data_IF_307970028563
#
_entry.id   IF_307970028563
#
_cell.length_a   1.000
_cell.length_b   1.000
_cell.length_c   1.000
_cell.angle_alpha   90.00
_cell.angle_beta   90.00
_cell.angle_gamma   90.00
#
_symmetry.space_group_name_H-M   'P 1'
#
loop_
_entity.id
_entity.type
_entity.pdbx_description
1 polymer ?
#
# COMPACT_ATOMS: atom_id res chain seq x y z
N UNK A 1 -17.10 51.57 -16.27
CA UNK A 1 -18.73 50.93 -15.15
C UNK A 1 -18.74 49.49 -15.77
N UNK A 2 -17.78 48.49 -15.91
CA UNK A 2 -18.07 47.48 -16.29
C UNK A 2 -17.88 46.78 -15.58
N UNK A 3 -18.70 45.80 -14.74
CA UNK A 3 -18.78 44.84 -13.54
C UNK A 3 -20.28 43.91 -14.05
N UNK A 4 -19.43 42.73 -13.79
CA UNK A 4 -20.88 41.82 -13.86
C UNK A 4 -20.77 41.03 -14.88
N UNK A 5 -20.19 40.49 -15.81
CA UNK A 5 -19.98 39.22 -16.65
C UNK A 5 -18.96 38.68 -17.07
N UNK A 6 -18.37 38.46 -16.09
CA UNK A 6 -16.71 37.79 -16.08
C UNK A 6 -16.81 36.49 -14.44
N UNK A 7 -18.05 36.15 -14.16
CA UNK A 7 -17.87 35.35 -13.01
C UNK A 7 -18.11 34.05 -12.90
N UNK A 8 -19.30 33.39 -13.98
CA UNK A 8 -19.79 32.35 -14.27
C UNK A 8 -19.20 31.57 -15.04
N UNK A 9 -17.98 31.44 -15.78
CA UNK A 9 -17.22 30.90 -16.64
C UNK A 9 -16.13 30.28 -15.95
N UNK A 10 -15.16 30.12 -14.90
CA UNK A 10 -14.45 29.29 -13.62
C UNK A 10 -15.12 28.84 -12.92
N UNK A 11 -16.47 28.55 -12.53
CA UNK A 11 -16.71 27.57 -11.95
C UNK A 11 -17.09 26.12 -12.44
N UNK A 12 -16.30 25.59 -13.65
CA UNK A 12 -16.61 24.25 -14.26
C UNK A 12 -15.80 23.73 -14.88
N UNK A 13 -14.60 23.80 -14.12
CA UNK A 13 -13.38 22.80 -14.37
C UNK A 13 -12.52 22.19 -13.65
N UNK A 14 -12.81 22.15 -12.22
CA UNK A 14 -12.48 21.67 -11.12
C UNK A 14 -13.18 20.41 -10.19
N UNK A 15 -14.17 19.40 -11.22
CA UNK A 15 -14.89 18.48 -10.68
C UNK A 15 -14.32 17.14 -11.69
N UNK A 16 -13.48 17.06 -11.86
CA UNK A 16 -13.22 16.02 -12.17
C UNK A 16 -13.09 14.86 -10.99
N UNK A 17 -14.70 14.46 -10.69
CA UNK A 17 -15.05 13.51 -9.67
C UNK A 17 -13.82 12.38 -10.01
N UNK A 18 -12.79 12.17 -8.80
CA UNK A 18 -11.80 11.28 -8.34
C UNK A 18 -12.41 9.86 -7.71
N UNK A 19 -13.13 9.20 -8.92
CA UNK A 19 -13.97 8.23 -8.29
C UNK A 19 -12.87 7.52 -7.90
N UNK A 20 -12.43 6.95 -6.17
CA UNK A 20 -10.96 6.38 -5.89
C UNK A 20 -11.41 4.81 -6.12
N UNK A 21 -11.55 3.89 -7.48
CA UNK A 21 -11.43 2.74 -6.97
C UNK A 21 -10.01 2.15 -7.24
N UNK A 22 -9.80 2.22 -5.49
CA UNK A 22 -8.82 0.93 -5.50
C UNK A 22 -8.95 0.18 -5.68
N UNK A 23 -8.41 -0.56 -6.97
CA UNK A 23 -7.76 -2.26 -7.48
C UNK A 23 -6.24 -2.48 -6.78
N UNK A 24 -6.25 -3.12 -6.04
CA UNK A 24 -4.98 -3.76 -5.61
C UNK A 24 -4.12 -3.87 -6.37
N UNK A 25 -4.25 -3.68 -7.95
CA UNK A 25 -2.74 -3.54 -8.78
C UNK A 25 -2.28 -2.18 -8.89
N UNK A 26 -3.15 -1.46 -8.04
CA UNK A 26 -2.65 0.20 -8.04
C UNK A 26 -1.32 0.61 -7.48
N UNK A 27 -0.77 0.22 -5.92
CA UNK A 27 0.49 0.58 -5.39
C UNK A 27 1.57 0.43 -6.26
N UNK A 28 2.03 -0.45 -7.38
CA UNK A 28 3.37 -0.50 -8.11
C UNK A 28 2.97 0.48 -9.38
N UNK A 29 2.02 0.59 -9.83
CA UNK A 29 1.88 1.96 -10.84
C UNK A 29 2.13 2.84 -10.09
N UNK A 30 1.27 3.22 -9.16
CA UNK A 30 1.34 4.56 -8.41
C UNK A 30 2.65 5.20 -8.11
N UNK A 31 3.66 3.95 -7.32
CA UNK A 31 4.80 4.26 -7.16
C UNK A 31 5.83 4.25 -8.27
N UNK A 32 5.23 3.72 -9.50
CA UNK A 32 6.25 4.09 -10.63
C UNK A 32 5.38 5.72 -11.08
N UNK A 33 5.04 5.92 -10.80
CA UNK A 33 4.47 7.13 -11.20
C UNK A 33 5.49 8.30 -10.45
N UNK A 34 5.14 8.24 -9.39
CA UNK A 34 6.24 9.08 -8.37
C UNK A 34 7.53 9.09 -8.47
N UNK A 35 8.24 8.10 -8.64
CA UNK A 35 9.21 7.72 -9.41
C UNK A 35 9.80 8.63 -10.61
N UNK A 36 9.15 8.68 -11.51
CA UNK A 36 8.72 8.97 -12.69
C UNK A 36 8.82 10.77 -12.58
N UNK A 37 7.49 11.14 -12.40
CA UNK A 37 7.50 12.39 -11.52
C UNK A 37 8.75 13.01 -10.97
N UNK A 38 9.83 12.49 -10.21
CA UNK A 38 11.12 12.64 -9.28
C UNK A 38 11.99 13.03 -10.39
N UNK A 39 12.16 11.99 -11.44
CA UNK A 39 13.10 12.12 -12.68
C UNK A 39 12.49 13.08 -13.71
N UNK A 40 11.53 13.66 -13.92
CA UNK A 40 11.19 14.43 -14.66
C UNK A 40 11.42 15.95 -14.10
N UNK A 41 11.12 16.33 -13.11
CA UNK A 41 11.36 17.33 -12.09
C UNK A 41 12.73 17.68 -12.43
N UNK A 42 14.07 16.43 -11.79
CA UNK A 42 15.49 16.69 -12.23
C UNK A 42 15.23 17.07 -13.35
N UNK A 43 15.20 16.64 -14.48
CA UNK A 43 15.27 16.74 -16.24
C UNK A 43 14.88 17.96 -16.40
N UNK A 44 13.93 18.75 -15.66
CA UNK A 44 13.39 19.87 -16.12
C UNK A 44 14.26 20.87 -14.85
N UNK A 45 14.67 21.07 -14.18
CA UNK A 45 15.55 21.79 -13.47
C UNK A 45 17.36 21.82 -14.00
N UNK A 46 17.41 20.64 -14.55
CA UNK A 46 18.82 20.35 -15.13
C UNK A 46 18.88 21.31 -16.96
N UNK A 47 17.49 21.36 -17.39
CA UNK A 47 17.34 21.90 -18.57
C UNK A 47 17.34 23.78 -18.03
N UNK A 48 17.04 24.24 -17.29
CA UNK A 48 16.93 25.58 -16.98
C UNK A 48 18.68 25.68 -16.23
N UNK A 49 19.00 24.99 -16.02
CA UNK A 49 20.96 24.71 -15.08
C UNK A 49 21.42 25.03 -16.41
N UNK A 50 21.52 24.36 -17.82
CA UNK A 50 21.97 24.32 -19.00
C UNK A 50 21.82 25.90 -19.49
N UNK A 51 20.44 26.03 -19.09
CA UNK A 51 20.19 27.66 -20.29
C UNK A 51 21.14 28.50 -18.78
N UNK A 52 21.01 28.68 -18.08
CA UNK A 52 21.80 29.40 -17.04
C UNK A 52 23.25 29.53 -17.16
N UNK A 53 23.89 28.63 -17.72
CA UNK A 53 25.03 28.25 -17.71
C UNK A 53 25.95 28.61 -18.90
N UNK A 54 24.95 28.93 -20.07
CA UNK A 54 24.97 29.46 -21.06
C UNK A 54 24.72 31.02 -21.60
N UNK A 55 24.12 31.24 -20.61
CA UNK A 55 24.11 32.81 -20.59
C UNK A 55 25.02 33.55 -19.35
N UNK A 56 25.61 32.49 -18.80
CA UNK A 56 26.36 32.97 -17.61
C UNK A 56 26.06 33.75 -16.37
N UNK A 57 24.82 33.39 -16.45
CA UNK A 57 24.10 32.99 -14.84
C UNK A 57 24.20 32.09 -13.98
N UNK A 58 25.00 32.91 -13.37
CA UNK A 58 26.05 32.20 -12.08
C UNK A 58 24.82 32.11 -11.18
N UNK A 59 24.33 32.97 -10.56
CA UNK A 59 22.95 33.21 -9.86
C UNK A 59 21.83 32.16 -9.92
N UNK A 60 21.20 32.05 -11.00
CA UNK A 60 20.58 31.18 -11.52
C UNK A 60 20.92 29.73 -11.14
N UNK A 61 22.27 29.23 -11.71
CA UNK A 61 22.69 28.18 -12.11
C UNK A 61 22.85 27.35 -10.62
N UNK A 62 23.49 28.44 -9.30
CA UNK A 62 23.54 28.01 -8.23
C UNK A 62 22.25 27.63 -7.55
N UNK A 63 21.38 28.56 -7.73
CA UNK A 63 19.74 27.99 -7.35
C UNK A 63 19.43 26.86 -7.74
N UNK A 64 19.64 26.38 -9.41
CA UNK A 64 19.14 24.93 -9.56
C UNK A 64 20.02 24.00 -8.75
N UNK A 65 21.37 24.22 -8.70
CA UNK A 65 21.99 22.81 -7.92
C UNK A 65 21.31 23.34 -6.64
N UNK A 66 21.16 24.03 -5.83
CA UNK A 66 20.46 23.97 -3.97
C UNK A 66 18.85 23.11 -4.62
N UNK A 67 17.95 23.40 -5.33
CA UNK A 67 17.10 22.92 -5.96
C UNK A 67 17.12 21.16 -6.34
N UNK A 68 18.39 20.57 -7.32
CA UNK A 68 18.98 19.38 -7.06
C UNK A 68 19.46 18.96 -5.88
N UNK A 69 19.75 19.37 -5.10
CA UNK A 69 20.35 19.11 -4.10
C UNK A 69 19.01 18.46 -2.99
N UNK A 70 18.13 19.18 -3.08
CA UNK A 70 17.26 19.22 -2.06
C UNK A 70 16.28 17.96 -2.90
N UNK A 71 16.12 18.12 -4.37
CA UNK A 71 15.44 17.22 -4.73
C UNK A 71 16.09 15.81 -4.49
N UNK A 72 17.41 15.64 -4.63
CA UNK A 72 17.69 14.40 -4.40
C UNK A 72 18.05 13.88 -2.57
N UNK A 73 17.69 14.77 -2.01
CA UNK A 73 17.23 13.71 -0.62
C UNK A 73 16.07 13.88 -0.46
N UNK A 74 15.11 14.17 -1.16
CA UNK A 74 13.88 13.61 -1.21
C UNK A 74 13.56 12.15 -1.84
N UNK A 75 14.38 12.24 -3.10
CA UNK A 75 14.17 10.91 -3.87
C UNK A 75 15.48 9.49 -2.90
N UNK A 76 16.01 9.84 -2.36
CA UNK A 76 17.09 9.14 -1.23
C UNK A 76 15.77 8.42 0.07
N UNK A 77 15.07 9.67 0.69
CA UNK A 77 14.31 9.53 1.70
C UNK A 77 12.98 8.53 1.07
N UNK A 78 12.76 8.48 -0.03
CA UNK A 78 11.54 7.84 -0.78
C UNK A 78 11.94 6.53 -1.57
N UNK A 79 13.32 6.27 -2.10
CA UNK A 79 14.07 5.28 -1.98
C UNK A 79 14.21 4.45 -1.15
N UNK A 80 14.13 4.98 0.67
CA UNK A 80 14.06 4.12 1.57
C UNK A 80 13.02 3.58 2.09
N UNK A 81 12.02 4.27 1.83
CA UNK A 81 10.36 4.11 1.97
C UNK A 81 10.12 3.15 1.30
N UNK A 82 10.04 3.37 -0.29
CA UNK A 82 9.77 2.23 -1.24
C UNK A 82 10.18 1.08 -1.07
N UNK A 83 11.52 1.34 -0.82
CA UNK A 83 11.92 -0.03 -0.40
C UNK A 83 11.74 -1.35 0.66
N UNK A 84 11.76 -0.64 1.89
CA UNK A 84 11.12 -0.97 3.26
C UNK A 84 9.69 -1.39 3.12
N UNK A 85 8.79 -0.45 2.33
CA UNK A 85 7.47 -0.87 2.70
C UNK A 85 6.60 -1.71 1.30
N UNK A 86 7.81 -2.36 0.26
CA UNK A 86 7.04 -2.19 -0.96
C UNK A 86 5.98 -3.34 -0.93
N UNK A 87 5.97 -4.32 -0.24
CA UNK A 87 4.63 -4.99 -0.21
C UNK A 87 3.66 -4.95 0.78
N UNK A 88 3.64 -3.06 1.23
CA UNK A 88 2.49 -2.86 2.39
C UNK A 88 2.90 -1.16 2.33
N UNK A 89 2.74 -0.89 0.84
CA UNK A 89 3.59 0.58 1.02
C UNK A 89 2.29 1.41 1.58
N UNK A 90 1.14 1.50 1.53
CA UNK A 90 0.03 1.87 2.62
C UNK A 90 0.52 2.35 3.91
N UNK A 91 1.38 1.96 4.57
CA UNK A 91 1.59 1.54 5.31
C UNK A 91 2.89 2.92 5.76
N UNK A 92 3.48 3.39 4.06
CA UNK A 92 4.05 4.55 4.10
C UNK A 92 4.33 5.60 5.14
N UNK A 93 3.58 5.80 5.45
CA UNK A 93 2.78 7.05 6.02
C UNK A 93 3.45 7.42 7.99
N UNK A 94 3.63 5.36 8.15
CA UNK A 94 4.54 5.51 9.73
C UNK A 94 5.86 5.44 9.12
N UNK A 95 6.66 5.98 7.70
CA UNK A 95 7.94 5.76 8.05
C UNK A 95 8.20 7.18 8.58
N UNK A 96 9.81 6.83 9.88
CA UNK A 96 10.34 7.72 10.08
C UNK A 96 11.07 8.39 9.03
N UNK A 97 11.12 8.13 7.93
CA UNK A 97 11.65 9.69 6.57
C UNK A 97 10.67 10.24 5.96
N UNK A 98 8.96 9.64 6.16
CA UNK A 98 7.94 11.04 5.78
C UNK A 98 7.94 12.15 5.34
N UNK A 99 8.45 12.94 6.61
CA UNK A 99 8.81 14.22 7.08
C UNK A 99 9.88 14.56 6.73
N UNK A 100 10.84 13.85 6.68
CA UNK A 100 12.33 14.70 5.42
C UNK A 100 12.14 13.97 4.06
N UNK A 101 11.29 13.63 3.75
CA UNK A 101 10.69 13.41 2.34
C UNK A 101 9.89 14.88 1.90
N UNK A 102 9.21 15.10 2.74
CA UNK A 102 8.53 16.45 2.71
C UNK A 102 9.11 17.99 2.73
N UNK A 103 9.97 17.76 3.43
CA UNK A 103 10.65 18.49 4.09
C UNK A 103 11.81 18.85 2.95
N UNK A 104 12.22 18.08 2.23
CA UNK A 104 13.26 18.45 1.52
C UNK A 104 12.75 18.57 0.26
N UNK A 105 11.64 18.33 -0.34
CA UNK A 105 10.27 18.75 -1.55
C UNK A 105 10.10 20.12 -1.37
N UNK A 106 9.90 19.99 0.07
CA UNK A 106 9.03 21.75 0.11
C UNK A 106 10.76 22.98 0.03
N UNK A 107 11.71 22.35 -0.03
CA UNK A 107 12.83 23.33 0.23
C UNK A 107 13.04 23.59 -1.14
N UNK A 108 13.20 22.28 -2.19
CA UNK A 108 13.00 21.86 -3.32
C UNK A 108 12.15 23.29 -3.72
N UNK A 109 10.89 23.33 -3.91
CA UNK A 109 9.56 24.19 -3.79
C UNK A 109 10.23 25.71 -3.93
N UNK A 110 10.95 26.05 -2.61
CA UNK A 110 11.30 27.12 -2.36
C UNK A 110 12.27 27.58 -3.15
N UNK A 111 13.57 26.99 -3.44
CA UNK A 111 14.47 27.20 -4.58
C UNK A 111 13.84 27.47 -5.85
N UNK A 112 12.86 26.69 -6.10
CA UNK A 112 12.22 26.89 -7.76
C UNK A 112 11.92 28.29 -7.98
N UNK A 113 10.85 28.39 -6.46
CA UNK A 113 10.58 29.85 -6.36
C UNK A 113 11.10 31.05 -6.48
N UNK A 114 12.59 31.28 -6.05
CA UNK A 114 13.77 32.31 -6.30
C UNK A 114 14.08 31.80 -7.63
N UNK A 115 13.86 30.53 -7.97
CA UNK A 115 14.61 31.14 -9.62
C UNK A 115 14.02 31.37 -10.06
N UNK A 116 12.29 31.37 -10.23
CA UNK A 116 11.10 31.51 -10.45
C UNK A 116 10.92 33.71 -10.67
N UNK A 117 11.67 34.01 -9.44
CA UNK A 117 12.12 35.34 -9.06
C UNK A 117 12.85 36.30 -9.66
N UNK A 118 13.97 35.23 -10.06
CA UNK A 118 15.19 35.83 -9.89
C UNK A 118 14.91 36.69 -11.52
N UNK A 119 15.58 38.34 -11.49
CA UNK A 119 15.67 38.99 -12.80
C UNK A 119 15.85 39.05 -14.28
N UNK A 120 16.73 38.31 -13.95
CA UNK A 120 17.47 37.09 -15.33
C UNK A 120 16.57 36.11 -15.68
N UNK A 121 15.32 35.90 -15.15
CA UNK A 121 14.36 34.58 -15.40
C UNK A 121 13.08 35.27 -16.12
N UNK A 122 12.79 36.54 -14.79
CA UNK A 122 11.79 37.97 -15.54
C UNK A 122 11.97 38.40 -16.37
N UNK A 123 12.86 38.54 -16.58
CA UNK A 123 13.34 39.77 -17.63
C UNK A 123 13.65 39.16 -19.03
N UNK A 124 13.66 38.00 -19.05
CA UNK A 124 14.11 37.39 -20.56
C UNK A 124 13.04 36.03 -20.73
N UNK A 125 11.43 36.74 -21.06
CA UNK A 125 10.35 36.17 -21.71
C UNK A 125 10.23 35.00 -22.19
N UNK A 126 11.56 34.72 -23.16
CA UNK A 126 12.07 34.45 -24.79
C UNK A 126 12.48 32.99 -24.26
N UNK A 127 13.33 33.27 -23.41
CA UNK A 127 14.34 31.94 -22.95
C UNK A 127 14.08 31.13 -21.96
N UNK A 128 13.78 31.31 -20.72
CA UNK A 128 13.34 30.98 -20.26
C UNK A 128 12.20 30.52 -19.56
N UNK A 129 11.25 30.73 -20.37
CA UNK A 129 9.97 30.78 -20.20
C UNK A 129 8.73 29.91 -20.02
N UNK A 130 9.32 28.59 -21.09
CA UNK A 130 8.12 27.96 -21.16
C UNK A 130 8.78 26.22 -20.54
N UNK A 131 10.30 26.44 -19.72
CA UNK A 131 11.05 25.60 -19.33
C UNK A 131 10.64 26.14 -18.20
N UNK A 132 10.48 27.39 -17.49
CA UNK A 132 10.17 27.82 -15.97
C UNK A 132 9.30 27.49 -15.85
N UNK A 133 8.02 27.40 -16.32
CA UNK A 133 6.31 27.08 -16.22
C UNK A 133 6.58 25.34 -15.89
N UNK A 134 7.03 25.44 -16.87
CA UNK A 134 7.15 23.70 -17.12
C UNK A 134 7.31 22.87 -15.44
N UNK A 135 8.51 23.54 -15.18
CA UNK A 135 9.59 22.97 -13.91
C UNK A 135 8.63 23.15 -12.61
N UNK A 136 7.47 24.26 -12.68
CA UNK A 136 6.89 24.58 -11.63
C UNK A 136 5.51 23.88 -11.78
N UNK A 137 5.00 23.39 -12.72
CA UNK A 137 4.10 22.35 -12.96
C UNK A 137 4.22 21.07 -12.17
N UNK A 138 5.53 20.59 -13.01
CA UNK A 138 5.56 19.52 -12.34
C UNK A 138 6.38 19.40 -10.66
N UNK A 139 6.80 20.19 -10.49
CA UNK A 139 6.86 20.27 -8.95
C UNK A 139 5.32 20.11 -8.33
N UNK A 140 4.54 21.11 -8.57
CA UNK A 140 3.37 20.97 -7.89
C UNK A 140 2.90 19.24 -8.30
N UNK A 141 2.90 18.83 -9.45
CA UNK A 141 2.41 17.44 -9.41
C UNK A 141 3.02 16.43 -8.32
N UNK A 142 4.80 16.96 -8.52
CA UNK A 142 5.45 15.64 -7.29
C UNK A 142 5.01 15.85 -6.41
N UNK A 143 4.68 17.60 -5.37
CA UNK A 143 4.11 17.50 -4.12
C UNK A 143 2.72 17.03 -3.82
N UNK A 144 2.09 17.18 -4.82
CA UNK A 144 0.61 16.40 -4.63
C UNK A 144 0.88 14.87 -5.48
N UNK A 145 1.50 14.05 -5.67
CA UNK A 145 1.56 13.02 -5.47
C UNK A 145 2.09 12.32 -4.33
N UNK A 146 3.09 12.84 -3.98
CA UNK A 146 3.90 12.28 -2.32
C UNK A 146 2.68 12.97 -1.52
N UNK A 147 1.87 13.84 -1.13
CA UNK A 147 1.39 14.03 -0.54
C UNK A 147 -0.09 13.06 -0.40
N UNK A 148 -0.24 12.64 -1.48
CA UNK A 148 -1.66 11.78 -1.72
C UNK A 148 -1.23 10.22 -1.38
N UNK A 149 0.30 10.03 -1.50
CA UNK A 149 0.85 8.21 -0.66
C UNK A 149 0.85 8.62 0.62
N UNK A 150 0.80 9.66 1.09
CA UNK A 150 0.37 9.39 2.74
C UNK A 150 -0.78 9.23 3.09
N UNK A 151 -2.36 9.23 2.56
CA UNK A 151 -3.17 8.75 2.44
C UNK A 151 -3.88 7.65 2.11
N UNK A 152 -2.80 7.01 1.51
CA UNK A 152 -3.34 5.57 1.39
C UNK A 152 -3.91 4.41 2.29
N UNK A 153 -4.94 4.29 1.92
CA UNK A 153 -5.30 2.92 2.97
C UNK A 153 -5.07 1.29 2.64
N UNK A 154 -4.90 0.49 3.74
CA UNK A 154 -4.96 -0.81 3.26
C UNK A 154 -6.00 -1.22 2.30
N UNK A 155 -5.53 -2.17 1.31
CA UNK A 155 -5.93 -2.43 -0.07
C UNK A 155 -7.36 -3.30 0.40
N UNK A 156 -8.25 -3.24 -0.30
CA UNK A 156 -9.76 -3.80 0.32
C UNK A 156 -9.41 -5.34 0.55
N UNK A 157 -10.17 -5.38 1.98
CA UNK A 157 -10.00 -7.20 2.19
C UNK A 157 -10.76 -8.05 0.95
N UNK A 158 -9.82 -8.97 0.27
CA UNK A 158 -10.31 -9.58 -0.63
C UNK A 158 -11.20 -10.73 -0.20
N UNK A 159 -12.27 -11.34 -0.11
CA UNK A 159 -12.60 -12.19 0.05
C UNK A 159 -12.08 -13.76 -0.25
N UNK A 160 -11.72 -14.51 0.88
CA UNK A 160 -11.07 -15.68 0.75
C UNK A 160 -11.15 -16.84 -0.72
N UNK A 161 -12.03 -16.82 -1.61
CA UNK A 161 -12.60 -17.19 -2.63
C UNK A 161 -11.99 -16.62 -4.20
N UNK A 162 -11.55 -15.39 -3.92
CA UNK A 162 -11.58 -14.90 -5.24
C UNK A 162 -9.66 -14.66 -5.58
N UNK A 163 -9.13 -15.45 -4.90
CA UNK A 163 -8.09 -15.55 -4.91
C UNK A 163 -7.43 -16.83 -5.77
N UNK A 164 -8.48 -17.66 -6.39
CA UNK A 164 -8.18 -18.63 -7.60
C UNK A 164 -8.61 -18.27 -8.78
N UNK A 165 -9.04 -17.36 -8.91
CA UNK A 165 -9.56 -16.53 -10.65
C UNK A 165 -7.50 -16.19 -11.40
N UNK A 166 -7.17 -15.61 -10.62
CA UNK A 166 -5.93 -14.65 -11.90
C UNK A 166 -5.23 -15.57 -12.00
N UNK A 167 -4.41 -16.21 -11.23
CA UNK A 167 -3.61 -17.19 -11.79
C UNK A 167 -3.70 -18.08 -12.13
N UNK A 168 -4.99 -18.67 -12.15
CA UNK A 168 -5.32 -20.09 -13.30
C UNK A 168 -5.90 -19.66 -14.67
N UNK A 169 -4.69 -18.98 -15.44
CA UNK A 169 -4.53 -19.27 -17.04
C UNK A 169 -3.54 -19.97 -17.97
N UNK A 170 -2.47 -20.22 -16.72
CA UNK A 170 -1.26 -20.77 -17.18
C UNK A 170 -1.08 -22.25 -17.05
N UNK A 171 -2.04 -22.77 -16.23
CA UNK A 171 -2.08 -23.97 -16.32
C UNK A 171 -3.14 -24.95 -16.45
N UNK A 172 -4.15 -24.73 -17.22
CA UNK A 172 -5.48 -25.72 -17.92
C UNK A 172 -5.36 -26.99 -18.01
N UNK A 173 -4.33 -27.20 -18.22
CA UNK A 173 -3.16 -28.66 -18.50
C UNK A 173 -3.40 -29.70 -17.32
N UNK A 174 -3.39 -29.14 -15.32
CA UNK A 174 -3.22 -29.98 -14.61
C UNK A 174 -4.23 -29.86 -13.87
N UNK A 175 -5.64 -29.34 -14.16
CA UNK A 175 -6.77 -29.63 -13.03
C UNK A 175 -7.76 -29.98 -14.22
N UNK A 176 -7.41 -31.31 -14.20
CA UNK A 176 -8.16 -32.54 -14.97
C UNK A 176 -8.83 -32.61 -13.11
N UNK A 177 -9.61 -32.35 -12.60
CA UNK A 177 -10.76 -32.89 -12.12
C UNK A 177 -10.28 -34.35 -11.36
N UNK A 178 -9.68 -34.31 -10.48
CA UNK A 178 -8.90 -35.89 -10.33
C UNK A 178 -10.15 -36.63 -9.74
N UNK A 179 -10.74 -37.41 -10.29
CA UNK A 179 -12.00 -38.46 -10.35
C UNK A 179 -11.43 -39.47 -9.01
N UNK A 180 -12.37 -39.49 -8.48
CA UNK A 180 -12.59 -40.22 -7.42
C UNK A 180 -12.43 -41.98 -8.26
N UNK A 181 -11.56 -42.48 -8.10
CA UNK A 181 -11.51 -44.26 -8.03
C UNK A 181 -10.21 -44.37 -7.25
N UNK A 182 -10.54 -45.43 -6.70
CA UNK A 182 -9.58 -45.72 -5.13
C UNK A 182 -8.64 -46.23 -5.58
N UNK A 183 -7.22 -45.99 -4.59
CA UNK A 183 -5.83 -47.03 -4.40
C UNK A 183 -5.72 -46.77 -2.44
N UNK A 184 -5.70 -47.92 -1.94
CA UNK A 184 -5.57 -48.23 -0.73
C UNK A 184 -3.96 -48.14 -0.24
N UNK A 185 -3.10 -48.03 -1.37
CA UNK A 185 -1.50 -47.80 -1.08
C UNK A 185 -0.54 -46.56 -2.03
N UNK A 186 -0.75 -45.82 -1.31
CA UNK A 186 0.62 -44.77 -1.06
C UNK A 186 0.14 -43.85 -0.57
N UNK A 187 1.47 -42.85 -0.04
CA UNK A 187 1.49 -41.99 0.88
C UNK A 187 1.54 -40.56 -0.51
N UNK A 188 0.98 -40.83 -0.81
CA UNK A 188 0.02 -38.86 -1.08
C UNK A 188 -0.32 -38.31 -0.68
N UNK A 189 0.71 -37.43 -0.31
CA UNK A 189 0.50 -36.78 0.69
C UNK A 189 -1.01 -35.76 0.42
N UNK A 190 -1.96 -36.07 1.23
CA UNK A 190 -3.14 -35.12 0.77
C UNK A 190 -3.74 -33.91 0.70
N UNK A 191 -2.67 -33.20 1.65
CA UNK A 191 -2.32 -31.71 1.28
C UNK A 191 -0.49 -31.52 1.25
N UNK A 192 -0.42 -30.07 1.08
CA UNK A 192 0.58 -29.38 1.41
C UNK A 192 1.26 -29.62 2.59
N UNK A 193 2.72 -29.80 2.54
CA UNK A 193 3.28 -29.57 3.38
C UNK A 193 3.29 -28.60 4.76
N UNK A 194 2.71 -29.14 5.90
CA UNK A 194 2.22 -27.95 6.89
C UNK A 194 0.84 -27.84 7.17
N UNK A 195 -0.23 -28.95 6.27
CA UNK A 195 -1.45 -28.70 6.07
C UNK A 195 -2.11 -29.90 6.63
N UNK A 196 -3.16 -29.63 6.84
CA UNK A 196 -4.09 -31.30 7.58
C UNK A 196 -4.91 -31.40 6.72
N UNK A 197 -5.55 -32.72 6.10
CA UNK A 197 -6.50 -32.73 5.39
C UNK A 197 -7.91 -33.27 6.77
N UNK A 198 -8.74 -32.22 5.98
CA UNK A 198 -10.01 -32.48 7.26
C UNK A 198 -11.17 -32.38 6.65
N UNK A 199 -12.20 -33.53 6.70
CA UNK A 199 -13.36 -33.74 6.60
C UNK A 199 -14.33 -32.07 6.69
N UNK A 200 -14.97 -32.20 5.17
CA UNK A 200 -15.46 -30.91 5.06
C UNK A 200 -17.01 -30.90 6.20
N UNK A 201 -17.35 -32.11 6.41
CA UNK A 201 -18.36 -32.41 7.38
C UNK A 201 -18.12 -34.02 7.45
N UNK A 202 -19.02 -34.31 8.64
CA UNK A 202 -18.85 -35.55 9.22
C UNK A 202 -19.07 -36.77 8.53
N UNK A 203 -19.59 -36.68 7.04
CA UNK A 203 -20.17 -37.57 6.17
C UNK A 203 -19.64 -37.51 4.87
N UNK A 204 -18.67 -36.62 4.80
CA UNK A 204 -18.35 -36.08 3.21
C UNK A 204 -17.46 -36.96 3.07
N UNK A 205 -17.14 -37.32 1.75
CA UNK A 205 -15.98 -37.88 0.96
C UNK A 205 -15.07 -36.90 0.68
N UNK A 206 -14.89 -35.62 0.40
CA UNK A 206 -14.36 -34.51 0.64
C UNK A 206 -13.34 -34.01 1.57
N UNK A 207 -12.46 -33.42 1.32
CA UNK A 207 -11.45 -32.97 2.62
C UNK A 207 -11.23 -31.57 1.85
N UNK A 208 -10.61 -30.70 3.08
CA UNK A 208 -10.30 -29.49 2.99
C UNK A 208 -9.09 -29.69 3.36
N UNK A 209 -8.10 -28.81 2.90
CA UNK A 209 -6.48 -28.65 3.34
C UNK A 209 -6.42 -27.77 4.65
N UNK A 210 -5.83 -27.98 5.63
CA UNK A 210 -5.72 -26.54 6.41
C UNK A 210 -5.07 -26.41 7.65
N UNK A 211 -3.99 -25.50 7.95
CA UNK A 211 -3.05 -25.54 8.56
C UNK A 211 -3.95 -25.29 9.70
N UNK A 212 -3.98 -25.98 10.65
CA UNK A 212 -4.78 -26.47 12.36
C UNK A 212 -3.87 -25.86 13.24
N UNK A 213 -2.39 -25.06 13.02
CA UNK A 213 -1.74 -24.16 14.09
C UNK A 213 -2.36 -22.85 14.43
N UNK A 214 -3.49 -22.42 13.31
CA UNK A 214 -3.50 -20.79 12.94
C UNK A 214 -4.95 -20.71 12.51
N UNK A 215 -5.40 -21.97 12.17
CA UNK A 215 -6.79 -22.33 11.76
C UNK A 215 -8.27 -22.09 12.98
N UNK A 216 -9.14 -20.92 12.90
CA UNK A 216 -9.88 -20.68 13.86
C UNK A 216 -10.77 -21.65 14.34
N UNK A 217 -11.42 -22.79 13.29
CA UNK A 217 -12.53 -22.96 13.24
C UNK A 217 -11.91 -24.41 13.59
N UNK A 218 -10.62 -24.93 13.65
CA UNK A 218 -9.78 -26.48 13.27
C UNK A 218 -8.77 -26.08 13.98
N UNK A 219 -8.73 -25.47 15.48
CA UNK A 219 -7.47 -25.42 15.99
C UNK A 219 -7.28 -26.71 16.51
N UNK A 220 -5.79 -26.49 16.07
CA UNK A 220 -5.16 -28.15 17.18
C UNK A 220 -5.52 -29.68 16.11
N UNK A 221 -6.44 -29.58 15.42
CA UNK A 221 -6.84 -30.50 14.02
C UNK A 221 -8.10 -30.19 13.85
N UNK A 222 -8.55 -31.43 13.40
CA UNK A 222 -10.00 -31.37 12.57
C UNK A 222 -11.20 -31.68 13.85
N UNK A 223 -11.78 -30.65 13.24
CA UNK A 223 -12.86 -30.06 14.28
C UNK A 223 -14.04 -31.55 13.70
N UNK A 224 -14.08 -31.67 12.37
CA UNK A 224 -15.45 -33.28 12.45
C UNK A 224 -14.84 -34.45 12.16
N UNK A 225 -13.70 -34.55 12.92
CA UNK A 225 -12.51 -35.94 13.54
C UNK A 225 -12.67 -35.74 15.25
N UNK A 226 -12.87 -34.63 15.65
CA UNK A 226 -12.86 -34.48 17.05
C UNK A 226 -11.55 -34.62 17.64
N UNK A 227 -10.72 -33.67 16.79
CA UNK A 227 -8.61 -33.90 16.55
C UNK A 227 -8.61 -32.51 17.16
N UNK A 228 -9.27 -31.46 17.14
CA UNK A 228 -9.58 -30.08 17.09
C UNK A 228 -10.56 -29.61 18.04
N UNK A 229 -10.67 -28.20 18.03
CA UNK A 229 -11.64 -27.36 18.69
C UNK A 229 -12.07 -26.39 17.22
N UNK A 230 -13.15 -25.35 17.50
CA UNK A 230 -13.59 -24.02 16.99
C UNK A 230 -13.12 -22.98 18.47
N UNK A 231 -12.49 -22.19 18.14
CA UNK A 231 -11.98 -21.28 19.31
C UNK A 231 -13.39 -20.19 19.07
N UNK A 232 -13.87 -20.11 18.32
CA UNK A 232 -15.19 -19.36 17.83
C UNK A 232 -16.54 -19.67 19.23
N UNK A 233 -16.38 -20.90 19.11
CA UNK A 233 -17.67 -21.66 20.15
C UNK A 233 -17.12 -21.29 21.92
N UNK A 234 -15.79 -21.01 22.10
CA UNK A 234 -15.72 -20.85 23.33
C UNK A 234 -16.93 -19.80 24.02
N UNK A 235 -17.52 -20.24 25.15
CA UNK A 235 -18.08 -19.75 25.83
C UNK A 235 -17.57 -18.58 26.86
N UNK A 236 -18.57 -17.18 27.09
CA UNK A 236 -18.03 -15.68 27.41
C UNK A 236 -16.41 -15.28 27.12
N UNK A 237 -16.24 -16.07 25.69
CA UNK A 237 -14.88 -15.26 24.84
C UNK A 237 -15.91 -14.12 23.59
N UNK A 238 -14.54 -12.81 23.91
CA UNK A 238 -15.10 -12.23 23.14
C UNK A 238 -14.02 -12.10 21.84
N UNK A 239 -12.59 -12.24 22.42
CA UNK A 239 -11.56 -11.74 21.01
C UNK A 239 -10.83 -13.34 21.30
N UNK A 240 -10.20 -13.99 20.05
CA UNK A 240 -10.11 -15.46 19.95
C UNK A 240 -9.08 -15.70 19.24
N UNK A 241 -7.99 -16.30 19.22
CA UNK A 241 -7.09 -16.81 18.34
C UNK A 241 -6.71 -18.45 18.24
N UNK A 242 -6.35 -19.13 16.97
CA UNK A 242 -5.21 -20.65 17.39
C UNK A 242 -3.77 -19.74 17.09
N UNK A 243 -3.20 -20.20 18.18
CA UNK A 243 -1.65 -20.32 17.91
C UNK A 243 -1.01 -21.00 18.25
N UNK A 244 -0.51 -21.78 17.46
CA UNK A 244 0.64 -23.19 17.75
C UNK A 244 -0.39 -24.41 17.98
N UNK A 245 -1.28 -24.18 17.04
CA UNK A 245 -2.49 -25.40 17.23
C UNK A 245 -3.23 -25.63 18.93
N UNK A 246 -3.11 -24.70 19.80
CA UNK A 246 -4.16 -24.52 20.72
C UNK A 246 -4.90 -23.01 21.10
N UNK A 247 -6.28 -22.91 20.85
CA UNK A 247 -7.05 -21.73 21.28
C UNK A 247 -6.15 -20.90 22.47
N UNK A 248 -6.22 -19.19 22.31
CA UNK A 248 -5.99 -18.03 23.13
C UNK A 248 -6.83 -17.82 23.03
N UNK A 249 -7.57 -17.29 24.28
CA UNK A 249 -8.13 -16.23 24.55
C UNK A 249 -7.94 -14.74 24.59
N UNK A 250 -8.40 -13.68 24.36
CA UNK A 250 -7.47 -12.93 24.15
C UNK A 250 -8.09 -11.66 25.02
N UNK A 251 -9.79 -11.77 25.04
CA UNK A 251 -10.73 -10.89 25.65
C UNK A 251 -12.11 -11.64 25.96
N UNK A 252 -12.40 -11.07 27.37
CA UNK A 252 -13.89 -12.31 27.44
C UNK A 252 -14.99 -11.07 27.95
N UNK A 253 -16.53 -11.59 27.90
CA UNK A 253 -17.59 -10.95 28.11
C UNK A 253 -17.69 -10.31 29.54
N UNK A 254 -18.44 -9.21 29.46
CA UNK A 254 -19.25 -8.78 31.16
C UNK A 254 -19.27 -9.62 31.56
N UNK A 255 -18.80 -9.87 33.19
CA UNK A 255 -19.57 -11.25 34.00
C UNK A 255 -18.42 -12.43 33.84
N UNK A 256 -17.39 -12.24 32.95
CA UNK A 256 -16.56 -13.45 32.84
C UNK A 256 -14.95 -13.13 33.30
N UNK A 257 -14.07 -13.72 33.67
CA UNK A 257 -12.58 -13.30 33.64
C UNK A 257 -11.93 -14.09 32.91
N UNK A 258 -10.87 -14.08 32.61
CA UNK A 258 -9.97 -14.97 31.89
C UNK A 258 -9.13 -15.36 33.01
N UNK A 259 -9.32 -17.02 32.95
CA UNK A 259 -8.15 -17.67 34.10
C UNK A 259 -6.90 -18.09 33.40
N UNK A 260 -5.45 -17.39 33.81
CA UNK A 260 -4.29 -17.74 33.43
C UNK A 260 -3.99 -19.05 33.46
N UNK A 261 -4.67 -19.82 34.52
CA UNK A 261 -4.53 -21.47 34.21
C UNK A 261 -4.67 -22.61 33.50
N UNK A 262 -5.90 -22.40 32.98
CA UNK A 262 -7.12 -22.87 31.66
C UNK A 262 -7.02 -21.88 30.75
N UNK A 263 -6.37 -20.60 30.58
CA UNK A 263 -6.57 -20.17 29.31
C UNK A 263 -8.00 -19.84 28.82
N UNK A 264 -9.09 -19.92 29.19
CA UNK A 264 -10.19 -20.11 29.33
C UNK A 264 -11.27 -18.66 30.27
N UNK A 265 -12.46 -18.29 29.62
CA UNK A 265 -13.16 -17.40 30.43
C UNK A 265 -14.08 -18.11 31.44
N UNK A 266 -13.75 -17.75 32.66
CA UNK A 266 -14.74 -18.01 33.81
C UNK A 266 -15.60 -17.50 34.51
N UNK A 267 -17.12 -17.74 35.00
CA UNK A 267 -17.69 -16.93 35.33
C UNK A 267 -17.76 -16.43 36.38
N UNK A 268 -17.59 -14.91 36.82
CA UNK A 268 -17.48 -14.38 37.98
C UNK A 268 -18.61 -14.48 39.07
N UNK A 269 -18.20 -15.36 40.36
CA UNK A 269 -19.32 -16.10 41.26
C UNK A 269 -19.72 -14.50 41.83
N UNK A 270 -21.21 -14.22 42.19
CA UNK A 270 -21.77 -13.21 43.06
C UNK A 270 -21.70 -13.20 44.57
#
# INVERSE_FOLDING_TARGET
MVKSFELLLVLLIFQTFSLNFYVSGSYEYQLNGVNNQFAVLDSKISKIQSLAQQQGHSDVKELCLEAKDHLSAAIDGWERISKVYKDKIWLASESKYKDNVQDSLDKCGESIMKILDNDHVKSISGRYGSQVEDCKRYYETCQHSCKNIWDWGPPSPTPSGSYTSYNKRQNVNSLRRRSLEGDESDQIQKCPKGETACPISENSIGFECLDTKLELTNCGGCRTKNEGENCLEIEGSVGVGCMKGKCVVFSVQPGYYLSKRINRPVLKRK
#
